data_IF_593929622718
#
_entry.id   IF_593929622718
#
_cell.length_a   1.000
_cell.length_b   1.000
_cell.length_c   1.000
_cell.angle_alpha   90.00
_cell.angle_beta   90.00
_cell.angle_gamma   90.00
#
_symmetry.space_group_name_H-M   'P 1'
#
loop_
_entity.id
_entity.type
_entity.pdbx_description
1 polymer ?
#
# COMPACT_ATOMS: atom_id res chain seq x y z
N UNK A 1 15.60 -0.17 18.55
CA UNK A 1 16.05 -1.19 17.42
C UNK A 1 14.44 -0.42 16.23
N UNK A 2 13.19 -1.18 16.87
CA UNK A 2 11.77 -0.94 15.78
C UNK A 2 11.86 0.55 15.62
N UNK A 3 12.57 1.55 15.90
CA UNK A 3 12.03 2.94 15.71
C UNK A 3 13.08 3.13 14.37
N UNK A 4 14.05 2.08 14.25
CA UNK A 4 14.86 3.01 12.72
C UNK A 4 14.20 2.30 11.41
N UNK A 5 13.50 0.53 11.60
CA UNK A 5 12.82 0.38 10.89
C UNK A 5 11.36 0.89 10.75
N UNK A 6 10.77 1.41 11.05
CA UNK A 6 9.58 1.93 11.31
C UNK A 6 9.76 3.51 10.35
N UNK A 7 10.82 4.00 10.78
CA UNK A 7 11.52 5.10 10.03
C UNK A 7 11.94 4.85 8.82
N UNK A 8 12.50 3.60 8.21
CA UNK A 8 12.49 3.28 6.75
C UNK A 8 11.77 2.85 6.03
N UNK A 9 10.32 2.26 6.75
CA UNK A 9 8.80 1.79 6.71
C UNK A 9 8.28 3.12 5.93
N UNK A 10 8.13 4.37 6.63
CA UNK A 10 7.94 5.49 6.26
C UNK A 10 8.64 6.19 5.02
N UNK A 11 9.56 6.18 5.32
CA UNK A 11 10.59 6.83 3.57
C UNK A 11 10.31 6.06 2.71
N UNK A 12 10.30 4.88 3.06
CA UNK A 12 9.80 3.98 1.46
C UNK A 12 8.44 4.18 0.72
N UNK A 13 7.27 4.23 2.27
CA UNK A 13 5.99 4.15 1.76
C UNK A 13 5.64 6.09 1.16
N UNK A 14 6.65 7.02 1.48
CA UNK A 14 6.56 8.65 1.27
C UNK A 14 6.99 8.81 -0.11
N UNK A 15 8.32 7.79 -0.88
CA UNK A 15 8.63 7.79 -1.94
C UNK A 15 7.87 6.80 -2.99
N UNK A 16 6.31 6.12 -2.52
CA UNK A 16 5.70 5.27 -3.15
C UNK A 16 4.43 6.26 -3.53
N UNK A 17 4.25 7.46 -2.33
CA UNK A 17 2.96 8.22 -2.70
C UNK A 17 3.67 9.22 -3.73
N UNK A 18 4.96 9.98 -4.05
CA UNK A 18 5.29 10.36 -5.01
C UNK A 18 5.02 9.74 -6.80
N UNK A 19 5.15 8.49 -6.77
CA UNK A 19 4.84 7.67 -7.78
C UNK A 19 3.22 7.94 -7.62
N UNK A 20 2.87 7.47 -7.06
CA UNK A 20 1.17 7.65 -6.86
C UNK A 20 0.66 8.56 -6.99
N UNK A 21 1.33 9.70 -6.80
CA UNK A 21 0.66 11.30 -7.05
C UNK A 21 1.16 11.36 -9.03
N UNK A 22 1.62 10.69 -9.80
CA UNK A 22 2.25 11.07 -10.99
C UNK A 22 1.83 10.13 -11.47
N UNK A 23 1.29 8.79 -11.61
CA UNK A 23 1.27 7.85 -12.49
C UNK A 23 -0.51 7.49 -12.58
N UNK A 24 -0.51 7.91 -13.80
CA UNK A 24 -2.44 8.18 -14.47
C UNK A 24 -2.61 6.27 -14.48
N UNK A 25 -4.05 6.17 -13.98
CA UNK A 25 -4.92 5.69 -13.18
C UNK A 25 -4.96 4.63 -14.50
N UNK A 26 -5.42 4.58 -15.71
CA UNK A 26 -5.28 3.78 -16.17
C UNK A 26 -4.30 2.75 -16.79
N UNK A 27 -2.55 3.39 -16.38
CA UNK A 27 -1.53 2.93 -16.25
C UNK A 27 -1.31 1.84 -14.90
N UNK A 28 -1.68 2.30 -13.82
CA UNK A 28 -1.87 1.95 -12.76
C UNK A 28 -2.70 0.55 -12.57
N UNK A 29 -3.68 0.78 -13.00
CA UNK A 29 -4.82 -0.53 -13.22
C UNK A 29 -4.83 -1.45 -14.02
N UNK A 30 -3.39 -1.34 -15.15
CA UNK A 30 -3.43 -1.67 -16.45
C UNK A 30 -2.37 -3.21 -15.88
N UNK A 31 -3.83 -4.42 -16.59
CA UNK A 31 -2.90 -5.72 -16.06
C UNK A 31 -1.71 -5.70 -17.31
N UNK A 32 -0.75 -6.53 -16.51
CA UNK A 32 0.54 -6.81 -17.28
C UNK A 32 0.56 -7.75 -17.86
N UNK A 33 0.67 -8.00 -18.78
CA UNK A 33 0.27 -9.13 -20.42
C UNK A 33 1.17 -9.99 -20.11
N UNK A 34 2.19 -9.90 -19.22
CA UNK A 34 3.24 -11.19 -18.89
C UNK A 34 2.54 -12.05 -17.85
N UNK A 35 1.80 -11.64 -17.07
CA UNK A 35 2.08 -12.01 -15.64
C UNK A 35 -0.13 -11.51 -15.21
N UNK A 36 -0.85 -12.68 -15.97
CA UNK A 36 -2.29 -12.57 -16.08
C UNK A 36 -2.61 -12.27 -14.38
N UNK A 37 -3.53 -11.26 -14.57
CA UNK A 37 -3.96 -10.70 -13.37
C UNK A 37 -3.12 -10.00 -12.39
N UNK A 38 -2.00 -9.41 -12.57
CA UNK A 38 -1.59 -8.45 -11.87
C UNK A 38 -1.14 -7.27 -12.69
N UNK A 39 -1.23 -6.11 -11.79
CA UNK A 39 -1.06 -4.91 -12.37
C UNK A 39 -0.52 -4.08 -11.12
N UNK A 40 0.03 -2.82 -11.12
CA UNK A 40 0.88 -2.15 -10.17
C UNK A 40 -0.19 -1.84 -9.17
N UNK A 41 -1.71 -1.68 -9.83
CA UNK A 41 -2.31 -1.32 -8.75
C UNK A 41 -2.36 -2.67 -7.48
N UNK A 42 -2.75 -3.67 -8.06
CA UNK A 42 -2.68 -4.95 -7.41
C UNK A 42 -1.55 -4.95 -6.43
N UNK A 43 0.27 -4.24 -6.91
CA UNK A 43 0.87 -4.54 -5.73
C UNK A 43 0.66 -3.80 -4.77
N UNK A 44 0.80 -2.39 -5.22
CA UNK A 44 0.11 -1.14 -4.34
C UNK A 44 -1.06 -1.38 -3.04
N UNK A 45 -1.71 -2.28 -3.70
CA UNK A 45 -2.83 -2.31 -2.73
C UNK A 45 -2.72 -3.52 -1.54
N UNK A 46 -1.93 -4.40 -2.18
CA UNK A 46 -1.06 -5.54 -1.45
C UNK A 46 -0.03 -4.76 -0.51
N UNK A 47 1.24 -4.17 -0.52
CA UNK A 47 2.02 -3.65 0.38
C UNK A 47 0.94 -2.58 1.58
N UNK A 48 0.00 -1.58 0.79
CA UNK A 48 -0.77 -0.94 1.54
C UNK A 48 -1.28 -1.87 3.11
N UNK A 49 -1.91 -2.39 2.23
CA UNK A 49 -2.65 -3.47 3.27
C UNK A 49 -1.76 -4.24 4.13
N UNK A 50 -0.66 -4.63 4.51
CA UNK A 50 0.08 -4.91 5.10
C UNK A 50 0.65 -4.23 5.89
N UNK A 51 1.23 -3.01 5.57
CA UNK A 51 0.91 -1.77 6.35
C UNK A 51 -0.04 -1.44 7.46
N UNK A 52 -1.65 -1.65 7.13
CA UNK A 52 -2.77 -1.31 7.66
C UNK A 52 -2.15 -1.98 8.91
N UNK A 53 -2.25 -3.63 8.37
CA UNK A 53 -2.22 -4.69 9.65
C UNK A 53 -1.04 -4.59 10.18
N UNK A 54 -0.06 -4.43 10.25
CA UNK A 54 1.16 -3.91 10.96
C UNK A 54 1.10 -2.87 11.57
N UNK A 55 0.27 -1.36 11.86
CA UNK A 55 0.19 -0.66 12.15
C UNK A 55 -0.71 -0.96 13.35
N UNK A 56 -2.66 -1.79 13.12
CA UNK A 56 -3.42 -2.12 13.40
C UNK A 56 -3.10 -3.17 14.69
N UNK A 57 -1.79 -3.90 14.21
CA UNK A 57 -1.19 -5.02 15.45
C UNK A 57 -0.70 -4.99 16.19
N UNK A 58 0.00 -3.43 15.64
CA UNK A 58 1.08 -2.84 16.93
C UNK A 58 0.08 -2.47 17.91
N UNK A 59 -1.07 -1.50 17.74
CA UNK A 59 -2.33 -0.93 19.13
C UNK A 59 -2.66 -2.54 19.86
N UNK A 60 -3.21 -3.60 19.16
CA UNK A 60 -3.90 -4.54 19.70
C UNK A 60 -2.82 -5.75 19.44
N UNK A 61 -1.57 -5.89 19.69
CA UNK A 61 -1.03 -6.74 20.18
C UNK A 61 -0.73 -8.10 19.08
N UNK A 62 -2.02 -7.97 18.26
CA UNK A 62 -1.84 -9.34 17.00
C UNK A 62 -1.92 -8.56 15.71
N UNK A 63 -1.05 -9.37 15.06
CA UNK A 63 -0.75 -9.48 13.70
C UNK A 63 -1.26 -10.45 12.93
N UNK A 64 -1.93 -10.60 11.90
CA UNK A 64 -2.98 -11.50 10.94
C UNK A 64 -2.56 -11.25 9.51
N UNK A 65 -1.42 -11.20 8.67
CA UNK A 65 -1.77 -11.25 7.50
C UNK A 65 -3.13 -11.98 6.60
N UNK A 66 -3.08 -13.12 6.89
CA UNK A 66 -4.18 -13.87 6.43
C UNK A 66 -5.35 -13.36 6.55
N UNK A 67 -5.93 -12.38 7.37
CA UNK A 67 -7.31 -11.96 7.36
C UNK A 67 -7.41 -10.38 7.29
N UNK A 68 -6.12 -9.99 6.44
CA UNK A 68 -6.18 -8.60 6.01
C UNK A 68 -7.40 -7.92 5.39
N UNK A 69 -8.04 -7.12 5.58
CA UNK A 69 -9.23 -6.30 4.93
C UNK A 69 -8.52 -6.46 3.37
N UNK A 70 -9.58 -6.53 2.32
CA UNK A 70 -9.20 -6.58 0.88
C UNK A 70 -9.90 -4.76 0.28
N UNK A 71 -8.89 -4.38 -0.05
CA UNK A 71 -9.61 -3.11 -0.25
C UNK A 71 -9.21 -2.96 -2.09
N UNK A 72 -10.75 -3.33 -2.72
CA UNK A 72 -10.51 -3.09 -4.46
C UNK A 72 -10.19 -1.23 -4.86
N UNK A 73 -10.42 -0.25 -4.08
CA UNK A 73 -10.42 0.67 -4.48
C UNK A 73 -8.80 1.57 -4.40
N UNK A 74 -7.90 0.80 -3.37
CA UNK A 74 -6.47 1.17 -3.60
C UNK A 74 -6.04 0.19 -4.89
N UNK A 75 -6.61 -0.86 -5.69
CA UNK A 75 -6.34 -1.36 -6.71
C UNK A 75 -6.25 -0.65 -8.23
N UNK A 76 -7.65 0.67 -8.40
CA UNK A 76 -7.68 0.85 -9.19
C UNK A 76 -7.78 2.38 -9.24
N UNK A 77 -7.11 3.18 -8.11
CA UNK A 77 -7.03 4.76 -7.91
C UNK A 77 -5.73 4.66 -7.22
N UNK A 78 -4.88 5.45 -7.87
CA UNK A 78 -3.40 5.73 -7.30
C UNK A 78 -3.78 6.79 -6.07
N UNK A 79 -4.41 7.62 -6.31
CA UNK A 79 -4.91 8.90 -5.35
C UNK A 79 -5.47 8.39 -4.18
N UNK A 80 -6.43 7.32 -4.38
CA UNK A 80 -6.97 6.55 -2.68
C UNK A 80 -5.62 5.93 -2.65
N UNK A 81 -5.32 5.10 -3.11
CA UNK A 81 -4.13 4.30 -2.17
C UNK A 81 -2.89 5.28 -1.58
N UNK A 82 -2.48 6.45 -2.63
CA UNK A 82 -1.75 7.75 -1.76
C UNK A 82 -2.51 8.06 -0.38
N UNK A 83 -3.69 8.83 -0.69
CA UNK A 83 -4.29 9.18 0.30
C UNK A 83 -4.61 8.12 1.60
N UNK A 84 -4.62 6.64 1.81
CA UNK A 84 -4.38 5.58 2.95
C UNK A 84 -2.98 6.12 3.27
N UNK A 85 -1.93 5.90 2.38
CA UNK A 85 -0.78 5.97 3.38
C UNK A 85 -0.81 7.06 4.25
N UNK A 86 -0.82 8.13 3.60
CA UNK A 86 -0.95 9.76 4.60
C UNK A 86 -1.73 9.58 5.39
N UNK A 87 -3.28 8.96 5.65
CA UNK A 87 -3.66 8.19 7.04
C UNK A 87 -3.27 7.89 7.74
N UNK A 88 -1.99 6.61 7.59
CA UNK A 88 -1.68 5.51 7.78
C UNK A 88 -0.25 5.84 8.45
N UNK A 89 0.38 7.14 8.23
CA UNK A 89 1.79 7.20 8.63
C UNK A 89 2.21 9.02 8.93
N UNK A 90 0.53 9.53 9.39
CA UNK A 90 0.73 10.70 9.76
C UNK A 90 2.15 10.88 10.84
#
# INVERSE_FOLDING_TARGET
MLSVQFKNIQYTFHQLTDLLSSIEEKEYSKNISQLSDLSVGKHVRHCIEILENLILGIETLNISYDQRKRNPLYENSPLAARDKIFELLK
#
